data_IF_848272387839
#
_entry.id   IF_848272387839
#
_cell.length_a   1.000
_cell.length_b   1.000
_cell.length_c   1.000
_cell.angle_alpha   90.00
_cell.angle_beta   90.00
_cell.angle_gamma   90.00
#
_symmetry.space_group_name_H-M   'P 1'
#
loop_
_entity.id
_entity.type
_entity.pdbx_description
1 polymer ?
#
# COMPACT_ATOMS: atom_id res chain seq x y z
N UNK A 1 9.75 -56.57 -41.59
CA UNK A 1 10.56 -56.21 -40.18
C UNK A 1 9.72 -55.17 -39.38
N UNK A 2 8.85 -55.29 -38.98
CA UNK A 2 8.38 -56.60 -37.87
C UNK A 2 8.79 -56.56 -36.31
N UNK A 3 8.34 -56.67 -35.14
CA UNK A 3 6.65 -56.27 -35.18
C UNK A 3 6.08 -56.08 -33.69
N UNK A 4 4.96 -55.93 -33.75
CA UNK A 4 3.82 -56.96 -32.66
C UNK A 4 4.49 -57.27 -32.05
N UNK A 5 4.01 -57.87 -31.08
CA UNK A 5 2.63 -57.02 -30.11
C UNK A 5 2.63 -57.90 -28.70
N UNK A 6 1.17 -58.29 -28.00
CA UNK A 6 0.81 -58.96 -26.99
C UNK A 6 1.53 -58.39 -25.34
N UNK A 7 1.38 -58.60 -23.84
CA UNK A 7 -0.03 -57.79 -23.99
C UNK A 7 -0.49 -58.81 -22.01
N UNK A 8 -1.65 -58.32 -21.02
CA UNK A 8 -1.92 -59.23 -20.49
C UNK A 8 -0.95 -59.83 -19.25
N UNK A 9 -1.85 -59.84 -17.86
CA UNK A 9 -2.35 -59.27 -17.04
C UNK A 9 -1.86 -59.95 -15.42
N UNK A 10 -2.47 -59.31 -14.49
CA UNK A 10 -3.52 -58.63 -14.04
C UNK A 10 -3.06 -58.22 -12.33
N UNK A 11 -3.55 -57.48 -11.48
CA UNK A 11 -5.32 -57.16 -11.21
C UNK A 11 -5.25 -55.71 -10.22
N UNK A 12 -6.62 -55.22 -10.61
CA UNK A 12 -7.53 -54.82 -9.11
C UNK A 12 -7.04 -54.29 -8.55
N UNK A 13 -6.95 -53.23 -7.47
CA UNK A 13 -8.11 -52.56 -6.29
C UNK A 13 -8.87 -51.18 -7.07
N UNK A 14 -10.33 -50.98 -6.19
CA UNK A 14 -11.03 -49.82 -6.65
C UNK A 14 -10.42 -48.60 -6.25
N UNK A 15 -10.67 -47.42 -6.90
CA UNK A 15 -12.06 -46.48 -6.84
C UNK A 15 -12.24 -45.53 -7.83
N UNK A 16 -13.81 -45.54 -7.84
CA UNK A 16 -14.23 -44.09 -8.64
C UNK A 16 -15.07 -43.85 -7.99
N UNK A 17 -15.10 -42.19 -7.80
CA UNK A 17 -16.51 -41.63 -7.61
C UNK A 17 -16.37 -40.30 -7.88
N UNK A 18 -17.06 -39.77 -9.09
CA UNK A 18 -17.60 -38.81 -9.78
C UNK A 18 -18.62 -37.76 -8.92
N UNK A 19 -18.43 -36.41 -8.79
CA UNK A 19 -19.54 -35.66 -8.06
C UNK A 19 -20.83 -35.35 -8.83
N UNK A 20 -21.79 -35.80 -8.91
CA UNK A 20 -23.42 -35.30 -9.59
C UNK A 20 -23.59 -33.56 -9.18
N UNK A 21 -24.11 -32.53 -9.96
CA UNK A 21 -24.62 -31.56 -8.88
C UNK A 21 -25.60 -31.28 -8.78
N UNK A 22 -26.55 -31.74 -7.26
CA UNK A 22 -27.77 -31.72 -6.97
C UNK A 22 -28.41 -31.41 -5.56
N UNK A 23 -26.74 -31.22 -4.98
CA UNK A 23 -27.19 -31.23 -3.22
C UNK A 23 -27.17 -29.58 -2.54
N UNK A 24 -27.76 -28.72 -2.85
CA UNK A 24 -27.15 -27.48 -2.64
C UNK A 24 -28.77 -26.99 -2.36
N UNK A 25 -30.08 -27.52 -1.96
CA UNK A 25 -31.48 -26.97 -2.26
C UNK A 25 -32.33 -27.49 -1.14
N UNK A 26 -31.68 -28.30 -0.36
CA UNK A 26 -33.11 -29.05 0.67
C UNK A 26 -32.59 -28.74 2.10
N UNK A 27 -31.47 -27.92 2.87
CA UNK A 27 -31.35 -27.42 3.98
C UNK A 27 -31.94 -26.24 4.39
N UNK A 28 -32.93 -25.87 4.18
CA UNK A 28 -33.84 -24.49 4.16
C UNK A 28 -35.53 -24.94 4.97
N UNK A 29 -35.52 -26.46 5.66
CA UNK A 29 -36.26 -26.71 6.24
C UNK A 29 -36.22 -27.15 7.66
N UNK A 30 -37.49 -26.94 8.93
CA UNK A 30 -37.10 -27.66 9.77
C UNK A 30 -36.97 -26.85 11.16
N UNK A 31 -37.68 -25.61 11.93
CA UNK A 31 -37.88 -25.21 12.95
C UNK A 31 -39.55 -25.27 13.60
N UNK A 32 -39.39 -25.52 14.42
CA UNK A 32 -40.95 -26.21 14.89
C UNK A 32 -41.54 -25.02 15.84
N UNK A 33 -43.05 -25.27 15.96
CA UNK A 33 -44.07 -24.47 15.89
C UNK A 33 -44.81 -23.66 16.91
N UNK A 34 -45.38 -22.53 17.44
CA UNK A 34 -46.78 -22.35 17.48
C UNK A 34 -46.16 -21.94 19.36
N UNK A 35 -46.40 -20.61 19.94
CA UNK A 35 -46.89 -20.34 20.87
C UNK A 35 -48.30 -18.84 20.81
N UNK A 36 -49.36 -19.04 21.65
CA UNK A 36 -50.57 -17.79 21.48
C UNK A 36 -51.44 -18.37 22.15
N UNK A 37 -52.40 -17.65 22.93
CA UNK A 37 -52.93 -16.08 22.05
C UNK A 37 -53.64 -15.37 22.96
N UNK A 38 -54.01 -14.29 22.84
CA UNK A 38 -54.44 -13.08 23.79
C UNK A 38 -54.14 -12.21 24.35
N UNK A 39 -54.49 -10.82 24.12
CA UNK A 39 -55.83 -10.22 24.66
C UNK A 39 -56.20 -8.65 23.74
N UNK A 40 -57.05 -8.55 23.78
CA UNK A 40 -57.71 -6.95 22.72
C UNK A 40 -59.19 -6.67 23.73
N UNK A 41 -59.60 -5.64 24.05
CA UNK A 41 -59.85 -4.45 23.04
C UNK A 41 -60.01 -3.25 23.79
N UNK A 42 -60.07 -2.16 23.18
CA UNK A 42 -61.06 -0.82 23.14
C UNK A 42 -61.10 0.25 24.36
N UNK A 43 -60.22 1.04 24.25
CA UNK A 43 -60.79 2.54 24.85
C UNK A 43 -60.84 3.18 23.43
N UNK A 44 -61.26 5.03 23.91
CA UNK A 44 -61.79 5.54 23.57
C UNK A 44 -61.93 7.20 23.77
N UNK A 45 -61.83 8.23 22.38
CA UNK A 45 -62.23 9.79 22.89
C UNK A 45 -61.08 10.39 22.92
N UNK A 46 -61.18 11.82 22.92
CA UNK A 46 -62.01 13.04 21.71
C UNK A 46 -60.96 13.87 21.56
N UNK A 47 -61.02 14.53 20.30
CA UNK A 47 -61.34 16.02 19.70
C UNK A 47 -60.33 17.00 20.23
N UNK A 48 -59.98 17.08 18.95
CA UNK A 48 -59.61 19.18 18.91
C UNK A 48 -58.13 19.72 19.54
N UNK A 49 -58.24 20.70 19.06
CA UNK A 49 -58.04 21.64 18.26
C UNK A 49 -56.43 22.06 17.78
N UNK A 50 -56.17 23.10 16.42
CA UNK A 50 -54.60 22.88 15.79
C UNK A 50 -54.46 24.36 16.28
N UNK A 51 -53.07 24.32 16.72
CA UNK A 51 -52.67 25.51 16.38
C UNK A 51 -50.77 24.93 16.22
N UNK A 52 -49.83 26.12 15.71
CA UNK A 52 -48.52 26.04 15.56
C UNK A 52 -47.74 24.85 15.13
N UNK A 53 -46.90 24.99 13.97
CA UNK A 53 -46.16 23.78 13.10
C UNK A 53 -44.70 23.86 13.62
N UNK A 54 -44.50 23.22 14.98
CA UNK A 54 -43.05 23.73 15.39
C UNK A 54 -41.89 23.28 14.56
N UNK A 55 -41.26 23.97 14.55
CA UNK A 55 -40.11 23.62 13.35
C UNK A 55 -39.03 23.21 13.84
N UNK A 56 -38.69 22.04 13.14
CA UNK A 56 -37.97 20.90 13.09
C UNK A 56 -37.47 20.32 11.42
N UNK A 57 -36.47 21.30 11.26
CA UNK A 57 -36.25 20.74 9.48
C UNK A 57 -34.72 21.13 9.74
N UNK A 58 -33.57 20.86 10.97
CA UNK A 58 -32.27 21.45 10.89
C UNK A 58 -31.64 19.80 11.32
N UNK A 59 -32.25 18.67 11.80
CA UNK A 59 -31.38 17.46 11.49
C UNK A 59 -31.21 17.22 9.89
N UNK A 60 -32.10 17.31 8.69
CA UNK A 60 -32.14 16.55 7.65
C UNK A 60 -31.17 17.68 6.97
N UNK A 61 -31.13 18.97 7.21
CA UNK A 61 -30.64 20.32 6.22
C UNK A 61 -29.27 20.06 6.59
N UNK A 62 -28.61 19.40 8.21
CA UNK A 62 -27.07 19.47 8.15
C UNK A 62 -26.74 18.36 7.12
N UNK A 63 -27.53 16.98 7.29
CA UNK A 63 -27.18 15.92 6.26
C UNK A 63 -26.59 16.27 4.79
N UNK A 64 -27.75 17.42 4.32
CA UNK A 64 -28.25 17.82 2.84
C UNK A 64 -26.99 18.85 2.65
N UNK A 65 -26.46 20.00 3.76
CA UNK A 65 -25.60 20.25 3.14
C UNK A 65 -23.47 19.93 3.46
N UNK A 66 -23.97 18.83 4.13
CA UNK A 66 -22.58 17.92 3.70
C UNK A 66 -22.60 17.19 3.00
N UNK A 67 -23.79 17.01 2.07
CA UNK A 67 -23.78 16.49 0.78
C UNK A 67 -23.70 17.53 -0.41
N UNK A 68 -23.83 18.87 -0.19
CA UNK A 68 -24.00 19.81 -0.85
C UNK A 68 -23.02 20.70 -1.15
N UNK A 69 -21.68 20.48 -1.34
CA UNK A 69 -20.68 20.83 -2.18
C UNK A 69 -20.62 20.69 -3.67
N UNK A 70 -20.41 21.32 -4.36
CA UNK A 70 -19.91 21.40 -5.95
C UNK A 70 -19.19 20.34 -6.53
N UNK A 71 -19.13 18.97 -5.78
CA UNK A 71 -17.99 18.35 -6.43
C UNK A 71 -18.42 16.47 -6.47
N UNK A 72 -19.48 16.60 -6.40
CA UNK A 72 -20.22 15.42 -6.79
C UNK A 72 -20.06 14.78 -7.80
N UNK A 73 -19.49 15.62 -9.09
CA UNK A 73 -18.66 14.91 -10.07
C UNK A 73 -18.17 13.59 -10.40
N UNK A 74 -18.44 12.30 -11.08
CA UNK A 74 -18.21 11.06 -10.97
C UNK A 74 -16.69 11.39 -11.18
N UNK A 75 -16.41 11.90 -11.78
CA UNK A 75 -15.28 12.62 -12.66
C UNK A 75 -14.07 12.94 -11.13
N UNK A 76 -14.30 13.62 -10.25
CA UNK A 76 -13.93 14.14 -8.81
C UNK A 76 -13.52 12.64 -8.48
N UNK A 77 -14.39 11.77 -8.35
CA UNK A 77 -14.30 10.38 -7.55
C UNK A 77 -13.45 9.28 -8.65
N UNK A 78 -13.39 9.18 -9.69
CA UNK A 78 -12.51 9.02 -10.28
C UNK A 78 -11.23 9.42 -10.26
N UNK A 79 -11.02 10.69 -10.48
CA UNK A 79 -9.87 11.45 -9.94
C UNK A 79 -8.93 11.25 -8.87
N UNK A 80 -9.89 11.02 -7.60
CA UNK A 80 -9.28 11.17 -6.32
C UNK A 80 -8.91 9.63 -6.53
N UNK A 81 -9.53 8.33 -6.77
CA UNK A 81 -8.72 7.20 -6.71
C UNK A 81 -7.88 7.31 -7.30
N UNK A 82 -7.57 7.69 -8.51
CA UNK A 82 -6.66 7.11 -9.29
C UNK A 82 -5.29 8.28 -9.04
N UNK A 83 -5.45 9.10 -8.23
CA UNK A 83 -4.33 9.78 -7.13
C UNK A 83 -3.74 9.36 -6.25
N UNK A 84 -4.68 8.58 -5.60
CA UNK A 84 -4.56 7.43 -4.47
C UNK A 84 -3.46 5.99 -4.95
N UNK A 85 -4.09 5.45 -6.41
CA UNK A 85 -3.75 4.41 -6.65
C UNK A 85 -2.20 4.69 -7.75
N UNK A 86 -2.43 5.57 -8.14
CA UNK A 86 -0.68 6.42 -8.52
C UNK A 86 0.13 6.02 -7.69
N UNK A 87 0.16 6.22 -6.19
CA UNK A 87 1.01 5.76 -5.28
C UNK A 87 1.80 4.21 -5.34
N UNK A 88 0.99 3.66 -5.27
CA UNK A 88 1.21 2.20 -5.63
C UNK A 88 1.92 1.74 -7.07
N UNK A 89 1.59 2.29 -7.96
CA UNK A 89 1.43 2.41 -9.05
C UNK A 89 3.08 3.02 -9.62
N UNK A 90 3.66 4.32 -8.45
CA UNK A 90 4.78 4.87 -8.66
C UNK A 90 5.97 4.30 -7.96
N UNK A 91 5.50 3.51 -6.64
CA UNK A 91 5.81 2.48 -5.98
C UNK A 91 6.72 1.45 -6.71
N UNK A 92 5.79 0.15 -7.04
CA UNK A 92 6.30 -0.60 -8.44
C UNK A 92 6.92 -0.10 -9.49
N UNK A 93 6.49 1.17 -9.92
CA UNK A 93 7.52 1.24 -11.33
C UNK A 93 8.89 1.71 -11.07
N UNK A 94 9.43 2.10 -9.73
CA UNK A 94 10.68 2.63 -9.34
C UNK A 94 11.49 1.72 -9.19
N UNK A 95 10.49 0.27 -8.71
CA UNK A 95 11.53 -0.86 -8.64
C UNK A 95 11.34 -1.43 -10.16
N UNK A 96 10.96 -1.44 -11.03
CA UNK A 96 10.68 -1.82 -12.64
C UNK A 96 11.83 -1.07 -13.34
N UNK A 97 11.89 0.54 -12.95
CA UNK A 97 13.26 1.18 -13.44
C UNK A 97 14.58 0.45 -13.14
N UNK A 98 14.43 -0.27 -11.67
CA UNK A 98 15.96 -0.40 -11.27
C UNK A 98 16.21 -1.73 -11.81
N UNK A 99 15.73 -2.34 -12.65
CA UNK A 99 16.34 -3.85 -13.78
C UNK A 99 16.76 -3.69 -14.76
N UNK A 100 16.03 -2.51 -15.66
CA UNK A 100 16.86 -2.27 -16.92
C UNK A 100 18.26 -0.91 -16.90
N UNK A 101 18.07 -0.22 -15.44
CA UNK A 101 19.28 0.92 -15.63
C UNK A 101 20.19 0.00 -14.69
N UNK A 102 19.98 -1.23 -13.70
CA UNK A 102 21.26 -1.56 -13.34
C UNK A 102 22.42 -1.88 -14.69
N UNK A 103 21.81 -2.86 -15.98
CA UNK A 103 23.13 -2.86 -16.85
C UNK A 103 23.41 -1.38 -17.65
N UNK A 104 22.25 -0.57 -18.08
CA UNK A 104 22.83 0.96 -18.55
C UNK A 104 23.38 1.86 -17.88
N UNK A 105 22.82 1.98 -16.52
CA UNK A 105 24.10 2.89 -15.72
C UNK A 105 25.56 2.25 -15.60
N UNK A 106 25.61 1.09 -15.68
CA UNK A 106 26.69 0.58 -15.56
C UNK A 106 27.76 0.53 -16.72
N UNK A 107 27.16 0.38 -17.90
CA UNK A 107 27.73 0.41 -19.40
C UNK A 107 28.02 2.37 -19.68
N UNK A 108 27.39 2.86 -18.92
CA UNK A 108 27.22 4.40 -19.09
C UNK A 108 28.69 5.23 -17.93
N UNK A 109 28.76 4.20 -16.63
CA UNK A 109 29.84 4.36 -16.07
C UNK A 109 30.77 3.76 -16.49
N UNK A 110 31.36 2.94 -17.54
CA UNK A 110 31.94 2.14 -17.66
C UNK A 110 32.64 0.60 -16.59
N UNK A 111 32.28 0.67 -15.83
CA UNK A 111 31.78 -0.12 -14.72
C UNK A 111 31.53 -1.86 -14.83
N UNK A 112 32.38 -2.87 -14.73
CA UNK A 112 31.84 -4.05 -14.89
C UNK A 112 31.65 -5.10 -13.50
N UNK A 113 31.48 -4.34 -12.88
CA UNK A 113 31.20 -4.84 -11.27
C UNK A 113 29.59 -5.66 -10.89
N UNK A 114 29.50 -6.33 -10.81
CA UNK A 114 28.19 -7.09 -10.62
C UNK A 114 27.68 -6.79 -9.36
N UNK A 115 28.54 -6.90 -8.21
CA UNK A 115 28.02 -5.59 -6.84
C UNK A 115 27.50 -4.91 -6.95
N UNK A 116 27.92 -3.37 -7.91
CA UNK A 116 27.25 -2.39 -7.82
C UNK A 116 26.28 -2.43 -8.78
N UNK A 117 26.17 -2.92 -9.57
CA UNK A 117 24.50 -2.66 -10.67
C UNK A 117 23.58 -3.60 -9.83
N UNK A 118 24.05 -4.29 -9.15
CA UNK A 118 22.86 -5.26 -8.45
C UNK A 118 22.20 -3.89 -6.94
N UNK A 119 23.08 -3.07 -6.33
CA UNK A 119 22.59 -1.57 -5.44
C UNK A 119 21.86 -0.94 -5.93
N UNK A 120 21.92 -0.84 -7.37
CA UNK A 120 21.18 0.17 -8.31
C UNK A 120 19.34 -0.23 -8.08
N UNK A 121 18.88 -1.12 -7.85
CA UNK A 121 17.93 -1.90 -7.35
C UNK A 121 17.66 -2.04 -6.11
N UNK A 122 18.53 -2.75 -5.40
CA UNK A 122 18.46 -2.94 -3.78
C UNK A 122 18.37 -1.74 -2.67
N UNK A 123 19.05 -0.89 -3.07
CA UNK A 123 19.03 0.45 -2.56
C UNK A 123 17.96 1.10 -2.30
N UNK A 124 16.92 0.98 -3.60
CA UNK A 124 15.68 1.77 -3.59
C UNK A 124 14.53 0.51 -2.56
N UNK A 125 14.30 -0.70 -2.26
CA UNK A 125 13.70 -1.88 -1.78
C UNK A 125 14.36 -1.98 -0.47
N UNK A 126 15.20 -1.65 0.04
CA UNK A 126 16.19 -1.35 1.29
C UNK A 126 15.41 0.17 1.93
N UNK A 127 15.32 0.98 1.29
CA UNK A 127 14.59 2.29 2.08
C UNK A 127 12.72 2.05 2.23
N UNK A 128 12.66 1.39 0.80
CA UNK A 128 10.94 1.20 0.61
C UNK A 128 10.54 0.51 1.85
N UNK A 129 10.71 -0.56 1.76
CA UNK A 129 10.56 -1.45 2.61
C UNK A 129 10.79 -1.37 4.37
N UNK A 130 11.86 -0.54 4.57
CA UNK A 130 12.51 -0.36 6.40
C UNK A 130 11.94 1.02 6.41
N UNK A 131 11.46 2.27 5.33
CA UNK A 131 10.81 3.42 6.48
C UNK A 131 8.61 3.11 6.20
N UNK A 132 8.72 2.00 5.65
CA UNK A 132 7.32 2.11 5.33
C UNK A 132 6.07 2.34 6.64
N UNK A 133 7.16 1.59 8.08
CA UNK A 133 6.29 1.30 8.76
C UNK A 133 5.51 2.30 9.91
N UNK A 134 7.75 3.32 10.05
CA UNK A 134 7.44 5.11 9.88
C UNK A 134 6.46 5.54 8.96
N UNK A 135 6.87 5.48 7.87
CA UNK A 135 5.68 6.88 6.96
C UNK A 135 4.36 6.68 7.45
N UNK A 136 3.45 5.23 7.38
CA UNK A 136 2.56 4.87 8.30
C UNK A 136 2.09 6.06 9.41
N UNK A 137 3.02 5.44 10.40
CA UNK A 137 2.59 6.42 11.46
C UNK A 137 3.01 7.32 11.57
N UNK A 138 4.07 8.20 10.89
CA UNK A 138 3.91 9.82 10.50
C UNK A 138 2.62 10.23 9.47
N UNK A 139 1.95 9.50 8.94
CA UNK A 139 0.36 9.62 8.70
C UNK A 139 -0.62 10.03 9.31
N UNK A 140 -0.36 8.77 10.70
CA UNK A 140 -1.42 9.07 11.80
C UNK A 140 -1.68 10.29 12.02
N UNK A 141 0.19 11.09 12.55
CA UNK A 141 0.13 12.10 13.51
C UNK A 141 -0.40 13.17 12.39
N UNK A 142 0.81 13.43 11.72
CA UNK A 142 0.79 14.98 10.66
C UNK A 142 -0.44 14.65 9.40
N UNK A 143 -1.14 13.87 9.59
CA UNK A 143 -2.40 13.82 8.82
C UNK A 143 -2.15 13.53 7.15
N UNK A 144 -2.77 12.08 6.68
CA UNK A 144 -1.92 11.49 5.49
C UNK A 144 -1.67 12.25 4.02
N UNK A 145 -3.06 13.16 4.01
CA UNK A 145 -2.89 14.31 3.12
C UNK A 145 -1.43 14.79 2.62
N UNK A 146 -1.41 15.25 4.09
CA UNK A 146 0.31 15.71 3.96
C UNK A 146 1.69 14.73 3.66
N UNK A 147 1.37 13.95 4.12
CA UNK A 147 2.55 12.49 4.01
C UNK A 147 2.37 12.14 2.60
N UNK A 148 1.16 11.74 1.97
CA UNK A 148 1.09 12.03 0.26
C UNK A 148 1.64 13.10 -0.59
N UNK A 149 1.54 14.07 -0.06
CA UNK A 149 1.68 15.46 -0.93
C UNK A 149 3.31 15.54 -0.71
N UNK A 150 4.17 15.27 0.73
CA UNK A 150 5.83 15.12 0.60
C UNK A 150 5.90 13.93 -0.21
N UNK A 151 5.66 13.48 0.49
CA UNK A 151 5.89 11.77 -0.83
C UNK A 151 6.05 12.15 -2.19
N UNK A 152 5.27 12.35 -2.67
CA UNK A 152 5.41 12.79 -4.63
C UNK A 152 5.93 14.22 -4.44
N UNK A 153 6.03 14.70 -3.61
CA UNK A 153 7.48 16.12 -3.73
C UNK A 153 9.13 15.79 -3.67
N UNK A 154 9.06 14.69 -2.84
CA UNK A 154 10.16 14.04 -2.38
C UNK A 154 10.28 12.91 -3.40
N UNK A 155 10.09 12.04 -4.04
CA UNK A 155 10.30 11.25 -5.22
C UNK A 155 10.62 12.48 -6.66
N UNK A 156 9.47 13.31 -7.38
CA UNK A 156 9.94 14.64 -7.98
C UNK A 156 11.45 15.01 -7.64
N UNK A 157 11.79 15.04 -6.42
CA UNK A 157 13.15 15.74 -6.36
C UNK A 157 14.52 14.90 -6.58
N UNK A 158 14.18 13.62 -5.77
CA UNK A 158 15.06 12.45 -5.65
C UNK A 158 15.43 12.08 -7.55
N UNK A 159 14.36 11.82 -7.83
CA UNK A 159 14.21 11.75 -9.60
C UNK A 159 14.70 12.44 -10.55
N UNK A 160 14.45 13.53 -10.35
CA UNK A 160 15.64 14.67 -10.88
C UNK A 160 17.00 14.90 -10.50
N UNK A 161 17.17 14.31 -9.00
CA UNK A 161 18.40 14.21 -8.82
C UNK A 161 19.45 13.11 -9.74
N UNK A 162 18.54 11.82 -9.44
CA UNK A 162 18.81 10.79 -10.35
C UNK A 162 19.18 10.93 -11.31
N UNK A 163 18.54 11.34 -12.21
CA UNK A 163 18.28 12.13 -14.10
C UNK A 163 19.67 13.06 -13.94
N UNK A 164 20.53 13.65 -12.57
CA UNK A 164 21.35 14.69 -12.77
C UNK A 164 22.84 14.11 -12.87
N UNK A 165 22.56 12.51 -11.92
CA UNK A 165 23.52 11.48 -11.29
C UNK A 165 24.80 11.64 -12.59
N UNK A 166 24.52 11.79 -13.98
CA UNK A 166 25.83 11.50 -15.08
C UNK A 166 26.07 12.72 -15.06
N UNK A 167 26.39 13.69 -14.73
CA UNK A 167 26.83 14.94 -13.92
C UNK A 167 28.13 14.54 -13.55
N UNK A 168 27.65 14.05 -11.88
CA UNK A 168 28.55 13.26 -11.31
C UNK A 168 29.50 12.29 -11.42
N UNK A 169 29.27 11.67 -12.22
CA UNK A 169 30.25 10.67 -12.63
C UNK A 169 30.12 9.63 -10.88
N UNK A 170 29.65 9.76 -10.15
CA UNK A 170 29.77 9.06 -8.76
C UNK A 170 27.88 7.98 -9.12
N UNK A 171 28.79 6.68 -8.61
CA UNK A 171 27.70 5.40 -8.08
C UNK A 171 27.27 5.74 -7.08
N UNK A 172 27.86 6.35 -6.18
CA UNK A 172 27.56 6.29 -4.91
C UNK A 172 26.02 7.24 -4.53
N UNK A 173 26.53 8.25 -5.30
CA UNK A 173 25.60 9.81 -5.52
C UNK A 173 24.09 8.68 -6.32
N UNK A 174 24.30 8.41 -7.32
CA UNK A 174 23.59 7.76 -7.90
C UNK A 174 22.34 6.83 -6.80
N UNK A 175 23.07 5.78 -6.14
CA UNK A 175 22.71 4.90 -5.13
C UNK A 175 21.86 5.80 -3.75
N UNK A 176 22.68 6.68 -3.47
CA UNK A 176 21.76 7.37 -2.47
C UNK A 176 20.75 8.05 -3.32
N UNK A 177 20.73 8.60 -4.17
CA UNK A 177 19.24 9.03 -5.03
C UNK A 177 18.31 8.04 -5.36
N UNK A 178 19.18 6.51 -5.62
CA UNK A 178 18.03 5.40 -5.26
C UNK A 178 17.35 5.46 -3.82
N UNK A 179 18.30 4.79 -2.88
CA UNK A 179 17.91 4.95 -1.68
C UNK A 179 16.80 5.85 -1.21
N UNK A 180 16.86 7.37 -1.34
CA UNK A 180 16.09 8.31 -1.46
C UNK A 180 14.87 8.13 -1.68
N UNK A 181 14.81 8.01 -2.77
CA UNK A 181 13.86 7.44 -3.91
C UNK A 181 12.98 6.63 -3.07
N UNK A 182 13.31 5.72 -2.51
CA UNK A 182 12.22 4.55 -2.10
C UNK A 182 11.70 4.78 -0.60
N UNK A 183 12.54 6.16 -0.02
CA UNK A 183 11.61 6.64 1.18
C UNK A 183 10.24 7.57 0.53
N UNK A 184 9.70 7.93 -0.14
CA UNK A 184 8.77 8.28 -1.42
C UNK A 184 8.05 7.18 -1.20
N UNK A 185 8.46 5.73 -1.39
CA UNK A 185 7.20 5.25 -1.50
C UNK A 185 6.20 4.24 0.09
N UNK A 186 7.56 4.41 0.87
CA UNK A 186 7.22 4.35 2.55
C UNK A 186 6.25 5.49 3.01
N UNK A 187 6.27 6.68 2.31
CA UNK A 187 5.56 7.71 2.72
C UNK A 187 3.99 7.86 1.68
N UNK A 188 4.32 7.45 0.43
CA UNK A 188 2.89 7.65 -0.36
C UNK A 188 2.43 6.31 -0.48
N UNK A 189 2.33 5.62 0.10
CA UNK A 189 1.55 4.20 -0.72
C UNK A 189 0.82 4.15 0.75
N UNK A 190 1.21 3.53 2.29
CA UNK A 190 0.33 3.03 3.25
C UNK A 190 -0.76 4.10 3.39
N UNK A 191 -0.20 5.74 3.25
CA UNK A 191 -0.91 6.61 3.52
C UNK A 191 -1.77 7.21 2.19
N UNK A 192 -1.85 6.56 1.11
CA UNK A 192 -2.95 6.48 -0.06
C UNK A 192 -3.72 5.22 0.24
N UNK A 193 -3.22 4.36 0.36
CA UNK A 193 -3.84 3.08 1.32
C UNK A 193 -5.00 3.57 2.57
N UNK A 194 -4.43 4.16 3.53
CA UNK A 194 -5.17 5.10 4.55
C UNK A 194 -6.34 6.08 4.20
N UNK A 195 -5.64 6.90 2.83
CA UNK A 195 -7.09 7.84 2.48
C UNK A 195 -8.45 6.96 1.58
N UNK A 196 -7.92 5.96 1.77
CA UNK A 196 -8.88 4.91 0.05
C UNK A 196 -9.97 4.41 1.63
N UNK A 197 -9.51 4.07 2.51
CA UNK A 197 -10.14 3.04 3.48
C UNK A 197 -11.16 4.00 3.84
N UNK A 198 -10.49 5.55 4.54
CA UNK A 198 -11.44 6.66 5.05
C UNK A 198 -12.49 7.23 3.95
N UNK A 199 -11.74 7.08 2.49
CA UNK A 199 -12.90 7.54 1.63
C UNK A 199 -14.13 6.22 1.03
N UNK A 200 -14.36 5.44 1.59
CA UNK A 200 -15.03 4.62 1.11
C UNK A 200 -15.38 3.52 2.37
N UNK A 201 -16.92 3.94 2.84
CA UNK A 201 -17.49 2.83 4.11
C UNK A 201 -17.42 1.13 3.88
N UNK A 202 -17.08 0.55 4.87
CA UNK A 202 -17.35 -0.87 4.97
C UNK A 202 -18.31 -1.53 3.62
N UNK A 203 -17.76 -2.24 2.62
CA UNK A 203 -18.82 -2.88 2.23
C UNK A 203 -18.18 -3.38 0.59
N UNK A 204 -18.59 -3.47 -0.42
CA UNK A 204 -18.24 -4.04 -1.59
C UNK A 204 -17.61 -3.04 -2.45
N UNK A 205 -18.09 -1.85 -2.50
CA UNK A 205 -17.33 -0.90 -2.59
C UNK A 205 -15.86 -0.41 -2.72
N UNK A 206 -15.61 -0.43 -1.31
CA UNK A 206 -14.58 -0.51 -0.47
C UNK A 206 -13.72 -1.82 -1.28
N UNK A 207 -14.18 -2.59 -0.84
CA UNK A 207 -13.42 -4.25 -1.63
C UNK A 207 -13.01 -3.84 -2.71
N UNK A 208 -14.25 -3.66 -3.76
CA UNK A 208 -13.51 -2.82 -5.24
C UNK A 208 -12.67 -2.22 -5.55
N UNK A 209 -12.44 -0.77 -4.35
CA UNK A 209 -11.47 0.27 -4.43
C UNK A 209 -10.27 -0.48 -3.89
N UNK A 210 -9.90 -1.59 -3.54
CA UNK A 210 -8.63 -2.06 -3.05
C UNK A 210 -8.19 -3.16 -4.03
N UNK A 211 -9.21 -4.00 -4.52
CA UNK A 211 -8.76 -4.46 -5.52
C UNK A 211 -8.15 -3.81 -6.80
N UNK A 212 -8.55 -2.77 -6.96
CA UNK A 212 -8.34 -2.09 -8.49
C UNK A 212 -6.69 -1.26 -7.52
N UNK A 213 -6.64 -0.89 -5.88
CA UNK A 213 -5.55 -0.04 -5.54
C UNK A 213 -4.39 -1.12 -5.79
N UNK A 214 -4.57 -2.78 -5.36
CA UNK A 214 -4.20 -3.72 -5.30
C UNK A 214 -3.39 -4.18 -6.84
N UNK A 215 -4.47 -3.77 -7.97
CA UNK A 215 -4.22 -4.21 -9.70
C UNK A 215 -2.98 -3.49 -9.95
N UNK A 216 -2.94 -2.16 -9.24
CA UNK A 216 -1.98 -0.65 -9.72
C UNK A 216 -0.88 -1.17 -9.91
N UNK A 217 -0.43 -2.13 -8.45
CA UNK A 217 0.28 -2.65 -8.15
C UNK A 217 1.59 -3.45 -9.88
N UNK A 218 1.66 -4.53 -9.84
CA UNK A 218 1.70 -5.33 -11.13
C UNK A 218 2.02 -4.36 -12.62
N UNK A 219 0.77 -3.46 -12.97
CA UNK A 219 0.65 -2.78 -13.73
C UNK A 219 2.12 -1.29 -13.31
N UNK A 220 2.47 -1.28 -12.66
CA UNK A 220 3.25 -0.27 -12.12
C UNK A 220 4.99 -0.53 -12.34
N UNK A 221 4.73 -2.29 -11.92
CA UNK A 221 5.95 -2.55 -12.26
C UNK A 221 6.29 -2.94 -13.30
N UNK A 222 5.68 -3.23 -14.43
CA UNK A 222 5.84 -3.38 -15.64
C UNK A 222 5.70 -1.89 -16.56
N UNK A 223 5.23 -1.08 -16.26
CA UNK A 223 5.23 0.03 -16.69
C UNK A 223 6.32 0.83 -16.67
N UNK A 224 7.29 0.78 -15.58
CA UNK A 224 8.21 1.68 -14.72
C UNK A 224 9.18 0.66 -15.54
N UNK A 225 9.15 -0.47 -15.76
CA UNK A 225 10.62 -1.39 -16.79
C UNK A 225 10.41 -1.13 -18.42
N UNK A 226 9.08 -0.71 -18.34
CA UNK A 226 9.07 -0.75 -20.01
C UNK A 226 9.32 0.57 -20.91
N UNK A 227 8.92 1.84 -20.09
CA UNK A 227 9.35 2.91 -20.23
C UNK A 227 11.03 3.07 -19.90
N UNK A 228 11.26 2.64 -18.80
CA UNK A 228 13.13 3.05 -18.77
C UNK A 228 13.77 2.40 -19.95
N UNK A 229 13.49 1.19 -20.32
CA UNK A 229 13.82 0.48 -21.27
C UNK A 229 13.87 1.49 -22.94
N UNK A 230 12.45 1.48 -22.78
CA UNK A 230 12.66 2.14 -24.18
C UNK A 230 12.71 3.47 -24.27
N UNK A 231 12.76 4.15 -23.50
CA UNK A 231 13.63 5.58 -23.37
C UNK A 231 15.15 5.67 -23.61
N UNK A 232 15.97 4.78 -22.58
CA UNK A 232 17.02 4.78 -22.51
C UNK A 232 17.74 4.13 -24.51
N UNK A 233 16.53 3.52 -24.94
CA UNK A 233 17.00 3.10 -26.35
C UNK A 233 16.34 4.38 -27.20
N UNK A 234 15.61 5.02 -27.22
CA UNK A 234 14.65 5.57 -27.91
C UNK A 234 15.85 6.99 -27.89
N UNK A 235 15.93 7.74 -26.61
CA UNK A 235 16.88 9.14 -26.49
C UNK A 235 17.83 8.56 -25.37
N UNK A 236 17.85 8.70 -24.03
CA UNK A 236 18.56 8.57 -23.41
C UNK A 236 18.37 8.10 -22.07
N UNK A 237 19.25 7.24 -21.18
CA UNK A 237 18.58 6.70 -20.03
C UNK A 237 18.47 7.75 -18.80
N UNK A 238 18.53 9.15 -18.41
CA UNK A 238 18.19 9.80 -17.53
C UNK A 238 16.94 10.18 -18.04
N UNK A 239 16.58 10.38 -19.27
CA UNK A 239 14.97 10.69 -19.20
C UNK A 239 14.25 9.54 -18.44
N UNK A 240 14.08 8.56 -18.76
CA UNK A 240 13.80 7.89 -17.69
C UNK A 240 13.15 8.50 -16.16
N UNK A 241 14.27 9.09 -15.90
CA UNK A 241 14.15 9.80 -13.96
C UNK A 241 13.83 11.19 -14.14
N UNK A 242 13.96 11.95 -15.28
CA UNK A 242 13.11 13.02 -15.50
C UNK A 242 11.62 13.10 -16.02
N UNK A 243 11.01 11.90 -16.84
CA UNK A 243 9.84 11.83 -17.13
C UNK A 243 9.17 10.75 -15.64
N UNK A 244 9.54 10.79 -14.77
CA UNK A 244 8.97 10.34 -13.53
C UNK A 244 9.13 11.39 -12.74
N UNK A 245 9.86 12.51 -12.69
CA UNK A 245 10.17 13.52 -11.88
C UNK A 245 9.16 14.72 -12.29
N UNK A 246 8.46 14.50 -13.51
CA UNK A 246 7.64 15.11 -14.34
C UNK A 246 6.03 14.83 -13.71
N UNK A 247 6.47 13.44 -14.11
CA UNK A 247 4.90 12.73 -13.91
C UNK A 247 4.45 13.36 -12.15
N UNK A 248 5.58 12.95 -11.02
CA UNK A 248 5.50 12.64 -9.70
C UNK A 248 4.78 14.53 -9.15
N UNK A 249 5.74 15.11 -10.12
CA UNK A 249 5.33 16.84 -9.90
C UNK A 249 3.50 16.65 -10.43
N UNK A 250 3.41 16.56 -11.44
CA UNK A 250 1.54 16.37 -11.44
C UNK A 250 1.04 15.67 -10.85
N UNK A 251 1.23 14.40 -10.11
CA UNK A 251 0.56 13.92 -8.86
C UNK A 251 0.62 14.82 -7.71
N UNK A 252 1.34 15.90 -7.46
CA UNK A 252 1.68 17.00 -6.16
C UNK A 252 0.58 17.67 -6.81
N UNK A 253 0.54 18.55 -7.61
CA UNK A 253 -0.55 19.09 -8.50
C UNK A 253 -2.14 18.65 -7.82
N UNK A 254 -2.16 17.41 -8.50
CA UNK A 254 -3.30 16.31 -8.09
C UNK A 254 -3.83 16.35 -7.15
N UNK A 255 -2.79 16.09 -5.94
CA UNK A 255 -3.31 15.98 -4.84
C UNK A 255 -3.82 16.94 -3.91
N UNK A 256 -3.00 18.93 -4.50
CA UNK A 256 -3.41 19.89 -4.02
C UNK A 256 -5.01 20.12 -4.46
N UNK A 257 -5.62 19.66 -5.68
CA UNK A 257 -7.11 20.15 -6.25
C UNK A 257 -8.06 19.08 -5.75
N UNK A 258 -7.11 17.83 -5.56
CA UNK A 258 -8.79 16.42 -5.77
C UNK A 258 -8.61 15.68 -4.36
N UNK A 259 -7.34 15.93 -3.30
CA UNK A 259 -7.56 15.30 -2.09
C UNK A 259 -7.80 16.12 -1.43
N UNK A 260 -9.73 16.52 -0.91
CA UNK A 260 -9.76 17.27 0.44
C UNK A 260 -9.43 17.28 1.38
N UNK A 261 -9.14 18.60 2.46
CA UNK A 261 -8.13 18.98 3.62
C UNK A 261 -9.34 18.11 4.66
N UNK A 262 -10.67 18.20 4.36
CA UNK A 262 -11.51 17.63 5.51
C UNK A 262 -11.88 16.01 5.72
N UNK A 263 -11.44 15.28 5.17
CA UNK A 263 -11.10 13.81 5.71
C UNK A 263 -11.01 14.01 7.29
N UNK A 264 -12.33 13.69 8.31
CA UNK A 264 -12.45 13.78 9.76
C UNK A 264 -11.40 12.55 10.21
N UNK A 265 -10.87 12.67 10.78
CA UNK A 265 -9.85 12.15 11.61
C UNK A 265 -11.00 11.15 12.66
N UNK A 266 -11.13 10.58 12.90
CA UNK A 266 -11.98 9.79 14.05
C UNK A 266 -11.83 10.17 15.41
N UNK A 267 -12.50 11.22 16.24
CA UNK A 267 -12.63 11.94 17.19
C UNK A 267 -12.89 11.14 17.82
N UNK A 268 -11.92 10.07 18.58
CA UNK A 268 -11.89 9.44 19.83
C UNK A 268 -10.47 9.00 20.05
N UNK A 269 -9.58 9.09 19.80
CA UNK A 269 -7.98 8.22 19.94
C UNK A 269 -7.15 9.64 19.91
N UNK A 270 -7.19 10.73 19.99
CA UNK A 270 -6.03 11.62 20.05
C UNK A 270 -5.42 11.42 21.79
N UNK A 271 -6.05 11.18 22.37
CA UNK A 271 -4.50 11.18 23.62
C UNK A 271 -3.95 9.74 23.73
N UNK A 272 -3.87 9.10 23.16
CA UNK A 272 -3.38 7.39 22.98
C UNK A 272 -1.87 8.08 21.66
N UNK A 273 -2.45 8.53 20.57
CA UNK A 273 -1.82 8.83 19.88
C UNK A 273 -0.87 9.80 19.77
N UNK A 274 -1.01 10.82 20.10
CA UNK A 274 -0.01 11.79 20.18
C UNK A 274 1.47 11.51 20.44
N UNK A 275 1.70 10.86 21.35
CA UNK A 275 3.09 10.53 21.79
C UNK A 275 3.78 9.57 20.18
N UNK A 276 4.37 10.20 19.73
CA UNK A 276 5.12 9.59 18.89
C UNK A 276 6.23 8.91 19.60
N UNK A 277 6.33 7.22 19.77
CA UNK A 277 7.29 6.11 19.95
C UNK A 277 8.14 6.48 19.33
N UNK A 278 9.30 7.63 19.25
CA UNK A 278 10.92 7.56 18.29
C UNK A 278 11.61 6.20 18.94
N UNK A 279 11.76 5.60 19.95
CA UNK A 279 12.38 4.37 20.70
C UNK A 279 11.57 3.31 19.12
N UNK A 280 10.49 2.77 19.48
CA UNK A 280 9.77 1.80 19.32
C UNK A 280 9.72 2.55 17.47
N UNK A 281 9.82 3.74 16.78
CA UNK A 281 10.10 3.64 15.67
C UNK A 281 11.39 3.45 14.73
N UNK A 282 12.12 4.01 16.16
CA UNK A 282 13.51 4.35 15.51
C UNK A 282 14.57 2.47 14.95
N UNK A 283 14.01 1.89 16.50
CA UNK A 283 14.25 0.59 16.72
C UNK A 283 13.74 -0.80 15.50
N UNK A 284 12.49 -0.55 15.20
CA UNK A 284 11.81 -1.07 14.17
C UNK A 284 12.55 -0.81 12.66
N UNK A 285 12.68 0.42 12.36
CA UNK A 285 12.89 0.83 11.19
C UNK A 285 14.78 0.10 11.12
N UNK A 286 15.88 0.69 12.26
CA UNK A 286 16.97 0.01 12.26
C UNK A 286 16.91 -1.68 12.22
N UNK A 287 16.10 -2.31 12.76
CA UNK A 287 15.59 -3.98 12.46
C UNK A 287 15.39 -4.05 11.07
N UNK A 288 14.67 -3.69 10.47
CA UNK A 288 14.28 -3.75 8.87
C UNK A 288 15.64 -3.38 7.93
N UNK A 289 16.25 -2.25 8.09
CA UNK A 289 17.33 -2.02 7.24
C UNK A 289 18.25 -3.30 7.47
N UNK A 290 18.93 -3.66 8.96
CA UNK A 290 19.70 -4.61 9.25
C UNK A 290 19.42 -5.72 8.47
N UNK A 291 18.29 -6.16 8.48
CA UNK A 291 17.64 -7.43 8.10
C UNK A 291 17.90 -7.41 6.46
N UNK A 292 17.64 -6.52 6.04
CA UNK A 292 17.32 -6.37 4.59
C UNK A 292 18.81 -6.25 3.97
N UNK A 293 19.70 -5.01 4.76
CA UNK A 293 20.80 -5.50 4.59
C UNK A 293 21.75 -6.68 4.13
N UNK A 294 21.07 -7.59 4.97
CA UNK A 294 21.63 -9.02 5.16
C UNK A 294 21.49 -9.78 4.04
N UNK A 295 20.20 -9.48 3.88
CA UNK A 295 19.41 -10.35 2.52
C UNK A 295 19.77 -10.13 1.24
N UNK A 296 20.19 -8.20 0.95
CA UNK A 296 21.28 -8.28 -0.22
C UNK A 296 22.67 -8.37 -0.31
N UNK A 297 23.28 -8.62 1.08
CA UNK A 297 24.87 -9.15 1.11
C UNK A 297 25.18 -10.74 0.58
N UNK A 298 23.69 -11.62 1.22
CA UNK A 298 23.92 -12.57 1.18
C UNK A 298 24.12 -13.30 -0.35
N UNK A 299 23.63 -12.98 -1.56
CA UNK A 299 23.85 -13.54 -2.87
C UNK A 299 25.39 -13.26 -3.35
N UNK A 300 25.47 -11.77 -2.87
CA UNK A 300 27.16 -11.06 -3.13
C UNK A 300 27.82 -11.75 -2.57
N UNK A 301 28.34 -11.87 -1.28
CA UNK A 301 28.96 -12.42 -0.25
C UNK A 301 29.27 -13.45 0.12
N UNK A 302 28.21 -14.60 0.36
CA UNK A 302 28.02 -15.73 0.60
C UNK A 302 27.65 -15.60 2.01
N UNK A 303 27.08 -16.65 2.97
CA UNK A 303 26.62 -16.61 4.52
C UNK A 303 27.56 -16.65 5.26
N UNK A 304 28.76 -17.37 4.63
CA UNK A 304 30.14 -17.31 5.12
C UNK A 304 30.71 -16.23 5.31
N UNK A 305 30.52 -14.99 5.39
CA UNK A 305 30.81 -13.75 5.88
C UNK A 305 30.12 -13.36 7.33
N UNK A 306 30.94 -13.01 8.35
CA UNK A 306 30.66 -12.85 9.28
C UNK A 306 29.68 -11.52 9.33
N UNK A 307 30.03 -10.64 8.87
CA UNK A 307 29.09 -9.46 8.83
C UNK A 307 27.80 -9.53 8.08
N UNK A 308 27.61 -10.54 7.57
CA UNK A 308 26.21 -10.70 6.54
C UNK A 308 25.11 -11.07 8.21
N UNK A 309 25.83 -12.44 9.13
CA UNK A 309 25.16 -12.92 9.88
C UNK A 309 24.88 -11.87 11.19
N UNK A 310 26.34 -11.62 11.41
CA UNK A 310 26.19 -10.23 12.59
C UNK A 310 25.02 -9.20 12.12
N UNK A 311 24.67 -8.53 10.97
CA UNK A 311 23.56 -8.48 10.22
C UNK A 311 21.96 -8.50 10.56
N UNK A 312 22.34 -9.55 10.26
CA UNK A 312 20.89 -10.93 10.05
C UNK A 312 20.62 -11.05 11.89
N UNK A 313 21.46 -11.14 12.67
CA UNK A 313 20.95 -11.49 14.20
C UNK A 313 20.99 -9.95 15.20
N UNK A 314 21.51 -9.16 14.52
CA UNK A 314 21.15 -7.51 14.91
C UNK A 314 20.09 -7.30 14.88
N UNK A 315 20.10 -7.72 13.66
CA UNK A 315 18.24 -7.03 12.89
C UNK A 315 17.17 -7.58 13.20
N UNK A 316 17.39 -9.25 13.66
CA UNK A 316 16.22 -9.88 14.19
C UNK A 316 16.14 -9.78 16.07
N UNK A 317 16.95 -9.22 16.74
CA UNK A 317 17.19 -9.00 18.24
C UNK A 317 16.46 -7.33 18.26
N UNK A 318 16.81 -6.32 17.07
CA UNK A 318 15.99 -5.03 17.68
C UNK A 318 14.66 -5.18 17.33
N UNK A 319 14.29 -6.43 15.62
CA UNK A 319 12.65 -6.32 16.10
C UNK A 319 11.82 -7.49 17.36
N UNK A 320 12.59 -8.34 17.63
CA UNK A 320 12.06 -8.64 18.84
C UNK A 320 12.14 -7.69 19.84
N UNK A 321 13.09 -6.69 20.29
CA UNK A 321 12.89 -5.77 21.08
C UNK A 321 11.57 -5.08 20.57
N UNK A 322 11.40 -4.59 19.30
CA UNK A 322 10.43 -4.17 19.02
C UNK A 322 8.93 -4.59 19.43
N UNK A 323 8.88 -5.62 19.28
CA UNK A 323 7.62 -5.70 19.44
C UNK A 323 7.27 -6.39 21.24
N UNK A 324 8.55 -6.61 21.90
CA UNK A 324 8.20 -6.45 23.31
C UNK A 324 7.93 -5.30 24.13
N UNK A 325 8.40 -4.24 23.41
CA UNK A 325 8.62 -2.78 23.57
C UNK A 325 7.09 -2.05 22.97
N UNK A 326 6.68 -2.61 21.94
CA UNK A 326 5.30 -2.34 21.55
C UNK A 326 3.80 -3.13 22.37
N UNK A 327 4.51 -4.20 22.79
CA UNK A 327 3.34 -5.16 23.86
C UNK A 327 3.22 -4.91 24.92
N UNK A 328 4.38 -4.47 25.57
CA UNK A 328 4.58 -3.48 27.24
C UNK A 328 3.84 -1.77 26.47
N UNK A 329 4.05 -1.11 26.43
CA UNK A 329 3.52 -0.31 26.19
C UNK A 329 2.10 -0.13 25.57
N UNK A 330 1.14 -0.89 25.16
CA UNK A 330 0.15 -1.44 25.39
C UNK A 330 -0.64 -1.53 26.41
N UNK A 331 -0.01 -2.65 27.18
CA UNK A 331 -0.66 -3.56 28.50
C UNK A 331 -0.74 -2.43 29.25
N UNK A 332 0.71 -1.35 29.52
CA UNK A 332 0.50 0.04 30.53
C UNK A 332 -0.59 0.78 30.44
N UNK A 333 -1.03 1.04 29.00
CA UNK A 333 -2.29 2.26 28.77
C UNK A 333 -3.85 1.36 29.05
N UNK A 334 -3.24 -0.12 29.41
CA UNK A 334 -4.98 -0.36 29.52
C UNK A 334 -5.36 -0.80 31.48
N UNK A 335 -3.94 -0.65 31.84
CA UNK A 335 -4.48 -0.77 33.51
C UNK A 335 -4.05 0.76 34.04
N UNK A 336 -4.62 1.85 33.39
CA UNK A 336 -4.67 2.74 34.21
C UNK A 336 -6.32 3.46 33.94
#
# INVERSE_FOLDING_TARGET
>A
MEDETISSKTETSRSKAGFPPSLLLSTFTNLPPSFSPGHNPEESHSNTNPLEPSKHPEHISSLDSLTNTPRNSQIFKVLFVFVLCSAQLLSLACLGQGLPSASLVASSFGTSSPLQSSWFSASYALTSGSFILAGGRAGDIWGHKRLLLTGYAWLALWSLLAGLSIYTTSIVFFDVCRAMQGISSALTVPNAMALLSQAYPTGEQRNKAFAIFGAYAPNGFLLGALFTTLLAQLAWWPWAYWVLAMYATGLVACVIGFVPNNIKRVEGDDAVLQQMDWLGCTTGVAGLVLMNCSWNLAPIYGWSKSYVIVCLVVGVLLLVFHIDWSGNSRNSCFST
#
